data_IF_730414122642
#
_entry.id   IF_730414122642
#
_cell.length_a   1.000
_cell.length_b   1.000
_cell.length_c   1.000
_cell.angle_alpha   90.00
_cell.angle_beta   90.00
_cell.angle_gamma   90.00
#
_symmetry.space_group_name_H-M   'P 1'
#
loop_
_entity.id
_entity.type
_entity.pdbx_description
1 polymer ?
#
# COMPACT_ATOMS: atom_id res chain seq x y z
N UNK A 1 20.44 -9.67 -1.74
CA UNK A 1 20.01 -8.44 -1.81
C UNK A 1 19.21 -8.48 -0.84
N UNK A 2 18.57 -7.46 -0.02
CA UNK A 2 17.58 -7.51 0.98
C UNK A 2 16.68 -7.74 0.02
N UNK A 3 15.44 -8.19 1.03
CA UNK A 3 14.30 -8.37 0.44
C UNK A 3 13.51 -6.96 0.52
N UNK A 4 12.94 -6.18 -0.42
CA UNK A 4 11.86 -5.37 -0.80
C UNK A 4 10.54 -5.81 0.13
N UNK A 5 9.71 -4.75 0.25
CA UNK A 5 8.55 -4.69 0.86
C UNK A 5 7.74 -5.30 -0.80
N UNK A 6 6.84 -6.26 -0.31
CA UNK A 6 6.28 -7.08 -1.85
C UNK A 6 4.33 -6.26 -1.55
N UNK A 7 4.29 -5.45 -0.45
CA UNK A 7 3.11 -5.02 -0.95
C UNK A 7 2.72 -3.91 -0.44
N UNK A 8 2.17 -2.51 -1.12
CA UNK A 8 2.10 -1.07 -0.42
C UNK A 8 1.67 -0.85 0.48
N UNK A 9 1.16 -1.63 1.20
CA UNK A 9 0.57 -1.52 2.73
C UNK A 9 1.76 -1.40 3.68
N UNK A 10 2.76 -2.62 3.17
CA UNK A 10 4.24 -2.41 4.21
C UNK A 10 5.09 -1.58 3.86
N UNK A 11 4.97 -0.98 2.99
CA UNK A 11 5.72 -0.16 2.36
C UNK A 11 5.02 1.29 2.75
N UNK A 12 4.04 2.01 2.82
CA UNK A 12 3.36 3.16 3.31
C UNK A 12 3.36 3.05 5.09
N UNK A 13 3.30 1.86 5.78
CA UNK A 13 3.50 1.67 7.14
C UNK A 13 5.44 1.56 7.40
N UNK A 14 6.17 1.41 6.99
CA UNK A 14 7.28 1.26 6.44
C UNK A 14 7.72 3.08 6.69
N UNK A 15 7.16 3.52 5.73
CA UNK A 15 7.10 4.86 5.75
C UNK A 15 6.92 5.67 6.75
N UNK A 16 5.87 5.61 7.20
CA UNK A 16 5.31 6.46 8.21
C UNK A 16 5.95 6.11 9.51
N UNK A 17 7.11 5.08 9.45
CA UNK A 17 8.04 5.00 10.85
C UNK A 17 9.51 5.30 10.46
N UNK A 18 9.90 5.08 9.69
CA UNK A 18 11.00 5.04 9.39
C UNK A 18 11.90 6.58 9.58
N UNK A 19 12.71 6.86 10.56
CA UNK A 19 12.75 7.89 11.22
C UNK A 19 13.78 8.90 9.59
N UNK A 20 14.88 7.80 9.21
CA UNK A 20 15.77 8.26 8.36
C UNK A 20 14.59 8.83 6.86
N UNK A 21 13.74 8.33 6.50
CA UNK A 21 12.61 8.64 5.63
C UNK A 21 11.81 10.39 5.78
N UNK A 22 11.20 9.97 7.44
CA UNK A 22 11.08 11.65 7.91
C UNK A 22 11.73 12.71 7.78
N UNK A 23 13.06 11.97 8.45
CA UNK A 23 14.20 13.34 8.08
C UNK A 23 14.15 13.68 7.24
N UNK A 24 14.77 13.41 5.70
CA UNK A 24 15.13 13.20 4.58
C UNK A 24 13.67 14.31 3.37
N UNK A 25 12.54 13.61 3.99
CA UNK A 25 11.37 14.14 3.23
C UNK A 25 10.33 14.85 3.83
N UNK A 26 10.66 15.45 5.26
CA UNK A 26 9.82 16.03 6.33
C UNK A 26 8.57 15.29 6.80
N UNK A 27 8.41 15.39 7.93
CA UNK A 27 7.22 14.74 8.71
C UNK A 27 5.86 15.13 7.92
N UNK A 28 5.54 16.26 7.62
CA UNK A 28 4.53 16.72 6.84
C UNK A 28 4.09 15.78 5.60
N UNK A 29 5.04 15.64 4.68
CA UNK A 29 5.13 15.11 3.79
C UNK A 29 4.90 13.57 3.69
N UNK A 30 5.70 13.20 4.78
CA UNK A 30 5.53 11.26 5.55
C UNK A 30 3.66 11.17 5.52
N UNK A 31 3.25 12.30 6.72
CA UNK A 31 1.87 11.78 7.27
C UNK A 31 0.93 11.98 6.18
N UNK A 32 1.19 12.83 4.94
CA UNK A 32 0.34 13.15 3.99
C UNK A 32 0.61 11.99 2.92
N UNK A 33 1.42 11.68 2.96
CA UNK A 33 1.32 10.62 1.49
C UNK A 33 1.29 9.42 1.87
N UNK A 34 1.18 8.91 3.60
CA UNK A 34 0.79 7.65 4.25
C UNK A 34 -0.98 7.67 4.14
N UNK A 35 -1.43 8.91 4.11
CA UNK A 35 -3.23 8.76 4.05
C UNK A 35 -3.49 7.70 2.52
N UNK A 36 -2.45 7.77 1.46
CA UNK A 36 -2.80 6.96 0.44
C UNK A 36 -3.31 5.46 0.93
N UNK A 37 -3.27 5.27 2.23
CA UNK A 37 -3.68 3.72 2.95
C UNK A 37 -5.06 3.75 2.71
N UNK A 38 -5.67 4.85 2.57
CA UNK A 38 -7.73 4.94 2.53
C UNK A 38 -7.81 4.89 0.73
N UNK A 39 -7.25 5.29 0.03
CA UNK A 39 -6.87 5.03 -1.25
C UNK A 39 -6.46 3.23 -1.80
N UNK A 40 -5.60 2.88 -0.91
CA UNK A 40 -5.54 1.20 -0.83
C UNK A 40 -6.86 0.64 -0.42
N UNK A 41 -6.89 0.83 1.08
CA UNK A 41 -8.54 0.16 1.49
C UNK A 41 -9.79 0.64 0.43
N UNK A 42 -9.70 1.36 -0.57
CA UNK A 42 -10.99 1.35 -1.52
C UNK A 42 -10.27 0.73 -2.65
N UNK A 43 -9.27 0.53 -3.05
CA UNK A 43 -8.85 -0.37 -4.04
C UNK A 43 -9.08 -1.96 -3.92
N UNK A 44 -9.00 -2.30 -2.49
CA UNK A 44 -9.29 -3.52 -1.82
C UNK A 44 -11.15 -3.86 -1.51
N UNK A 45 -11.65 -2.92 -1.72
CA UNK A 45 -13.15 -3.11 -1.65
C UNK A 45 -14.41 -3.72 -3.02
N UNK A 46 -13.96 -3.47 -3.93
CA UNK A 46 -14.31 -4.13 -5.05
C UNK A 46 -14.00 -5.49 -5.56
N UNK A 47 -14.77 -6.20 -5.88
CA UNK A 47 -14.33 -7.33 -6.43
C UNK A 47 -13.92 -7.65 -8.42
N UNK A 48 -12.36 -7.54 -8.24
CA UNK A 48 -11.49 -7.51 -10.01
C UNK A 48 -12.45 -8.23 -10.59
N UNK A 49 -12.30 -7.83 -11.68
CA UNK A 49 -12.43 -8.54 -12.83
C UNK A 49 -11.75 -9.74 -12.81
N UNK A 50 -10.75 -10.04 -12.72
CA UNK A 50 -9.55 -11.02 -12.45
C UNK A 50 -9.91 -12.21 -11.15
N UNK A 51 -10.50 -11.39 -10.18
CA UNK A 51 -10.83 -12.58 -9.39
C UNK A 51 -12.60 -12.99 -10.44
N UNK A 52 -13.34 -12.40 -10.78
CA UNK A 52 -14.52 -12.64 -11.32
C UNK A 52 -14.16 -14.22 -12.37
N UNK A 53 -12.93 -13.79 -12.89
CA UNK A 53 -12.67 -14.94 -13.98
C UNK A 53 -12.05 -15.95 -13.55
N UNK A 54 -11.25 -16.54 -12.57
CA UNK A 54 -10.73 -16.48 -11.88
C UNK A 54 -11.66 -18.02 -10.85
N UNK A 55 -13.25 -17.27 -10.39
CA UNK A 55 -13.44 -17.97 -9.36
C UNK A 55 -14.88 -17.91 -9.96
N UNK A 56 -15.51 -17.08 -10.71
CA UNK A 56 -16.79 -17.30 -11.03
C UNK A 56 -16.63 -17.81 -12.61
N UNK A 57 -16.17 -18.16 -13.02
CA UNK A 57 -16.14 -18.77 -14.80
C UNK A 57 -15.72 -19.93 -14.38
N UNK A 58 -14.64 -20.27 -13.48
CA UNK A 58 -14.12 -22.14 -13.48
C UNK A 58 -15.09 -22.54 -12.86
N UNK A 59 -16.02 -22.22 -11.56
CA UNK A 59 -17.43 -22.93 -11.06
C UNK A 59 -18.80 -22.21 -11.86
#
# INVERSE_FOLDING_TARGET
MPKFLQALEAALDSLGNEAEMRSLLGEKFCYLFTTKQFELARFHDPITEWEKQEYLDVY
#
